data_IF_846124868829
#
_entry.id   IF_846124868829
#
_cell.length_a   1.000
_cell.length_b   1.000
_cell.length_c   1.000
_cell.angle_alpha   90.00
_cell.angle_beta   90.00
_cell.angle_gamma   90.00
#
_symmetry.space_group_name_H-M   'P 1'
#
loop_
_entity.id
_entity.type
_entity.pdbx_description
1 polymer ?
#
# COMPACT_ATOMS: atom_id res chain seq x y z
N UNK A 1 -26.09 -32.42 1.61
CA UNK A 1 -26.90 -33.69 0.97
C UNK A 1 -26.33 -35.21 0.97
N UNK A 2 -26.90 -36.44 1.70
CA UNK A 2 -26.28 -37.24 1.50
C UNK A 2 -26.26 -37.87 0.73
N UNK A 3 -25.16 -39.04 0.55
CA UNK A 3 -24.99 -39.75 -0.90
C UNK A 3 -25.99 -40.72 -0.93
N UNK A 4 -26.68 -41.07 -1.94
CA UNK A 4 -27.55 -42.04 -2.02
C UNK A 4 -26.36 -43.24 -2.61
N UNK A 5 -27.31 -44.18 -1.57
CA UNK A 5 -26.48 -45.59 -1.70
C UNK A 5 -27.37 -46.87 -2.08
N UNK A 6 -28.72 -47.01 -2.95
CA UNK A 6 -29.12 -47.88 -3.10
C UNK A 6 -28.48 -49.13 -4.90
N UNK A 7 -28.68 -50.03 -4.00
CA UNK A 7 -28.07 -50.62 -5.31
C UNK A 7 -26.25 -51.22 -5.36
N UNK A 8 -25.42 -50.68 -4.32
CA UNK A 8 -24.40 -50.74 -4.23
C UNK A 8 -23.35 -52.04 -3.24
N UNK A 9 -22.81 -52.35 -3.48
CA UNK A 9 -22.11 -53.72 -2.66
C UNK A 9 -21.41 -53.10 -1.40
N UNK A 10 -21.42 -53.24 -0.18
CA UNK A 10 -20.86 -52.69 1.18
C UNK A 10 -19.46 -52.44 1.35
N UNK A 11 -18.42 -53.13 0.04
CA UNK A 11 -17.31 -52.73 0.22
C UNK A 11 -17.02 -51.52 -0.88
N UNK A 12 -18.00 -51.03 -1.96
CA UNK A 12 -18.10 -50.19 -2.44
C UNK A 12 -18.84 -48.77 -1.68
N UNK A 13 -19.80 -49.06 -0.80
CA UNK A 13 -19.98 -47.95 -0.22
C UNK A 13 -19.18 -47.19 0.96
N UNK A 14 -17.97 -48.23 1.23
CA UNK A 14 -16.99 -48.36 1.98
C UNK A 14 -15.53 -47.29 1.57
N UNK A 15 -15.58 -47.45 0.55
CA UNK A 15 -14.39 -47.27 -0.56
C UNK A 15 -15.04 -45.54 -1.12
N UNK A 16 -16.31 -45.23 -0.84
CA UNK A 16 -16.49 -43.88 -1.10
C UNK A 16 -16.69 -43.09 -0.29
N UNK A 17 -17.47 -43.80 1.18
CA UNK A 17 -17.16 -43.04 2.24
C UNK A 17 -15.58 -42.60 2.55
N UNK A 18 -14.52 -43.38 2.35
CA UNK A 18 -13.44 -42.94 2.93
C UNK A 18 -12.59 -42.20 1.57
N UNK A 19 -12.96 -42.48 0.34
CA UNK A 19 -12.91 -41.07 0.18
C UNK A 19 -13.48 -39.53 -0.02
N UNK A 20 -14.92 -39.64 0.19
CA UNK A 20 -15.52 -38.54 1.22
C UNK A 20 -14.74 -38.24 2.14
N UNK A 21 -13.83 -38.51 3.25
CA UNK A 21 -13.67 -38.52 4.17
C UNK A 21 -12.14 -37.84 3.95
N UNK A 22 -11.55 -38.14 3.10
CA UNK A 22 -10.40 -38.24 2.45
C UNK A 22 -10.17 -36.35 1.55
N UNK A 23 -11.39 -36.16 0.83
CA UNK A 23 -11.97 -34.75 0.36
C UNK A 23 -12.17 -33.86 1.24
N UNK A 24 -12.67 -34.14 2.10
CA UNK A 24 -13.26 -33.15 3.12
C UNK A 24 -12.36 -32.43 4.44
N UNK A 25 -11.01 -34.20 4.68
CA UNK A 25 -9.78 -33.53 5.30
C UNK A 25 -8.90 -32.62 4.19
N UNK A 26 -8.73 -33.10 2.94
CA UNK A 26 -7.90 -31.52 2.18
C UNK A 26 -8.22 -30.21 1.85
N UNK A 27 -9.91 -30.41 2.30
CA UNK A 27 -10.53 -29.19 2.09
C UNK A 27 -10.29 -28.86 3.19
N UNK A 28 -10.04 -28.94 4.24
CA UNK A 28 -10.14 -28.79 6.00
C UNK A 28 -8.36 -28.11 6.10
N UNK A 29 -7.61 -28.85 5.38
CA UNK A 29 -5.74 -28.76 5.47
C UNK A 29 -6.02 -27.27 4.43
N UNK A 30 -6.84 -27.16 3.16
CA UNK A 30 -6.19 -26.43 2.13
C UNK A 30 -6.90 -25.15 3.17
N UNK A 31 -7.99 -25.15 3.75
CA UNK A 31 -8.40 -23.30 4.19
C UNK A 31 -7.56 -23.38 5.44
N UNK A 32 -6.98 -24.34 6.46
CA UNK A 32 -6.31 -24.03 7.33
C UNK A 32 -4.78 -23.54 6.81
N UNK A 33 -4.31 -23.89 5.76
CA UNK A 33 -3.35 -23.11 5.10
C UNK A 33 -2.90 -22.19 4.63
N UNK A 34 -4.03 -21.57 3.84
CA UNK A 34 -4.80 -20.17 3.27
C UNK A 34 -4.75 -19.28 4.31
N UNK A 35 -5.12 -19.98 5.51
CA UNK A 35 -5.62 -19.10 6.78
C UNK A 35 -4.34 -18.45 7.60
N UNK A 36 -3.47 -19.67 7.77
CA UNK A 36 -1.88 -19.32 8.20
C UNK A 36 -1.29 -18.75 7.48
N UNK A 37 -1.41 -18.75 5.30
CA UNK A 37 -0.72 -17.92 4.85
C UNK A 37 -0.85 -16.33 4.95
N UNK A 38 -2.68 -16.06 5.01
CA UNK A 38 -2.92 -14.63 5.41
C UNK A 38 -2.39 -14.13 7.01
N UNK A 39 -2.20 -14.75 7.87
CA UNK A 39 -2.30 -14.54 9.03
C UNK A 39 -0.42 -14.04 9.39
N UNK A 40 0.43 -14.48 8.57
CA UNK A 40 1.45 -14.07 7.84
C UNK A 40 1.80 -13.00 7.31
N UNK A 41 0.89 -12.68 6.59
CA UNK A 41 1.19 -11.68 5.42
C UNK A 41 0.16 -10.35 6.26
N UNK A 42 -0.15 -10.02 8.05
CA UNK A 42 -0.92 -9.20 8.37
C UNK A 42 0.68 -8.51 9.02
N UNK A 43 0.20 -7.11 8.61
CA UNK A 43 1.24 -6.34 9.41
C UNK A 43 1.07 -6.13 11.06
N UNK A 44 2.32 -5.88 11.65
CA UNK A 44 2.21 -5.65 12.80
C UNK A 44 2.07 -4.55 13.40
N UNK A 45 0.37 -4.55 14.13
CA UNK A 45 -0.11 -3.16 15.19
C UNK A 45 1.24 -2.22 15.25
N UNK A 46 2.23 -2.62 16.06
CA UNK A 46 3.55 -2.16 16.05
C UNK A 46 3.84 -1.33 14.84
N UNK A 47 4.22 -2.05 13.47
CA UNK A 47 4.73 -1.36 12.36
C UNK A 47 3.54 -0.38 11.69
N UNK A 48 2.47 -0.81 11.48
CA UNK A 48 1.19 0.11 11.07
C UNK A 48 1.72 1.36 12.20
N UNK A 49 1.65 1.30 13.24
CA UNK A 49 1.80 2.45 14.63
C UNK A 49 2.95 3.52 13.94
N UNK A 50 4.37 3.05 13.70
CA UNK A 50 5.27 3.38 13.12
C UNK A 50 5.61 4.18 12.03
N UNK A 51 4.92 3.10 10.82
CA UNK A 51 4.88 4.04 9.10
C UNK A 51 3.96 5.17 9.57
N UNK A 52 2.60 5.48 10.39
CA UNK A 52 2.26 6.58 10.65
C UNK A 52 2.47 7.68 11.49
N UNK A 53 3.52 7.48 12.40
CA UNK A 53 4.32 8.02 13.14
C UNK A 53 5.35 8.79 11.98
N UNK A 54 6.14 8.04 11.26
CA UNK A 54 6.92 8.50 10.30
C UNK A 54 6.19 9.25 9.69
N UNK A 55 5.24 8.95 9.03
CA UNK A 55 4.70 9.75 8.00
C UNK A 55 4.03 11.37 8.82
N UNK A 56 3.22 11.24 9.91
CA UNK A 56 3.05 12.44 10.45
C UNK A 56 4.00 13.35 10.47
N UNK A 57 5.45 12.93 10.75
CA UNK A 57 6.36 13.40 11.31
C UNK A 57 7.14 13.66 9.55
N UNK A 58 6.82 13.06 9.03
CA UNK A 58 7.73 13.74 7.49
C UNK A 58 7.21 14.93 7.29
N UNK A 59 5.40 14.73 7.10
CA UNK A 59 4.70 15.67 6.57
C UNK A 59 4.79 17.07 7.36
N UNK A 60 4.78 17.09 8.66
CA UNK A 60 4.50 18.20 10.00
C UNK A 60 6.36 18.94 9.42
N UNK A 61 6.96 18.14 9.69
CA UNK A 61 8.73 18.51 9.54
C UNK A 61 8.36 19.70 8.04
N UNK A 62 8.13 18.86 7.13
CA UNK A 62 8.14 19.61 5.90
C UNK A 62 6.99 21.13 5.94
N UNK A 63 6.25 21.05 6.82
CA UNK A 63 5.65 22.02 6.77
C UNK A 63 5.84 23.02 7.91
N UNK A 64 6.70 22.89 8.79
CA UNK A 64 7.07 23.59 9.92
C UNK A 64 8.39 24.42 9.19
N UNK A 65 9.22 23.24 8.39
CA UNK A 65 10.38 23.93 7.50
C UNK A 65 9.92 24.56 6.74
N UNK A 66 8.69 25.13 6.08
CA UNK A 66 8.10 25.71 5.02
C UNK A 66 7.97 27.34 5.57
N UNK A 67 7.05 26.56 6.82
CA UNK A 67 6.40 28.10 7.66
C UNK A 67 7.74 28.56 8.36
N UNK A 68 9.21 28.08 8.40
CA UNK A 68 10.01 28.74 9.14
C UNK A 68 10.86 29.86 8.43
N UNK A 69 11.05 29.00 6.99
CA UNK A 69 11.94 29.53 5.74
C UNK A 69 11.51 30.94 5.79
N UNK A 70 12.50 31.37 4.99
CA UNK A 70 12.66 33.18 4.32
C UNK A 70 12.42 32.79 3.11
N UNK A 71 11.14 32.90 2.44
CA UNK A 71 10.63 32.85 1.27
C UNK A 71 9.20 33.79 1.31
N UNK A 72 8.94 34.07 -0.24
CA UNK A 72 7.85 34.43 -0.53
C UNK A 72 6.54 33.62 -0.54
N UNK A 73 5.52 34.20 -0.34
CA UNK A 73 4.33 33.24 0.03
C UNK A 73 3.88 32.24 -0.90
N UNK A 74 4.17 32.96 -2.45
CA UNK A 74 3.77 31.83 -3.65
C UNK A 74 4.69 30.74 -3.90
N UNK A 75 6.19 31.24 -3.28
CA UNK A 75 7.11 29.79 -3.28
C UNK A 75 6.70 29.21 -1.99
N UNK A 76 6.29 29.32 -1.06
CA UNK A 76 5.79 28.59 0.21
C UNK A 76 4.81 27.32 -0.35
N UNK A 77 3.59 28.38 -1.21
CA UNK A 77 2.34 27.81 -1.56
C UNK A 77 3.27 26.67 -3.00
N UNK A 78 4.09 26.64 -3.60
CA UNK A 78 4.65 26.40 -4.86
C UNK A 78 5.16 24.61 -4.06
N UNK A 79 6.19 24.82 -2.94
CA UNK A 79 6.64 23.74 -2.00
C UNK A 79 5.42 22.61 -1.72
N UNK A 80 4.49 23.58 -0.93
CA UNK A 80 3.19 22.91 -0.50
C UNK A 80 2.51 22.05 -1.45
N UNK A 81 1.86 22.99 -2.44
CA UNK A 81 1.39 21.55 -4.14
C UNK A 81 1.97 20.88 -3.85
N UNK A 82 3.33 21.10 -4.52
CA UNK A 82 4.77 19.67 -4.26
C UNK A 82 4.05 19.03 -3.90
N UNK A 83 4.24 18.99 -2.39
CA UNK A 83 4.37 18.25 -0.81
C UNK A 83 2.66 17.24 -1.10
N UNK A 84 1.54 17.72 -1.59
CA UNK A 84 0.43 17.15 -1.38
C UNK A 84 0.36 17.13 -2.93
N UNK A 85 0.54 17.09 -4.11
CA UNK A 85 0.88 16.33 -5.23
C UNK A 85 1.61 15.05 -5.35
N UNK A 86 2.98 15.26 -4.43
CA UNK A 86 3.25 14.13 -4.92
C UNK A 86 3.17 12.97 -4.11
N UNK A 87 2.27 13.18 -2.68
CA UNK A 87 1.77 12.66 -1.77
C UNK A 87 0.72 11.72 -2.40
N UNK A 88 -0.32 12.44 -3.53
CA UNK A 88 -1.43 11.75 -3.81
C UNK A 88 -0.89 10.83 -5.44
N UNK A 89 0.47 11.62 -5.98
CA UNK A 89 0.72 10.79 -6.98
C UNK A 89 1.17 9.47 -6.67
N UNK A 90 2.30 9.60 -5.62
CA UNK A 90 2.52 8.28 -4.81
C UNK A 90 1.42 6.89 -4.47
N UNK A 91 0.63 7.68 -3.97
CA UNK A 91 -0.35 6.43 -3.52
C UNK A 91 -1.48 6.20 -4.70
N UNK A 92 -1.30 6.95 -5.83
CA UNK A 92 -2.40 6.91 -7.02
C UNK A 92 -1.13 5.71 -8.38
N UNK A 93 -0.02 5.72 -8.11
CA UNK A 93 1.16 4.79 -8.72
C UNK A 93 1.13 3.23 -8.13
N UNK A 94 1.19 3.64 -6.35
CA UNK A 94 1.09 2.45 -6.20
C UNK A 94 -0.35 1.77 -6.08
N UNK A 95 -1.25 1.84 -6.06
CA UNK A 95 -2.92 1.44 -6.30
C UNK A 95 -2.95 0.74 -7.81
N UNK A 96 -2.59 2.03 -8.63
CA UNK A 96 -2.76 1.09 -10.02
C UNK A 96 -1.77 -0.06 -10.54
N UNK A 97 -0.78 0.16 -9.99
CA UNK A 97 0.43 -1.06 -9.79
C UNK A 97 -0.12 -2.45 -9.15
N UNK A 98 -0.82 -2.17 -8.28
CA UNK A 98 -1.29 -3.26 -7.24
C UNK A 98 -2.70 -3.78 -8.23
N UNK A 99 -3.70 -2.55 -8.36
CA UNK A 99 -5.14 -3.09 -9.08
C UNK A 99 -4.35 -3.99 -10.57
N UNK A 100 -3.32 -3.79 -11.26
CA UNK A 100 -3.02 -4.43 -12.26
C UNK A 100 -2.94 -5.67 -12.64
N UNK A 101 -2.04 -5.88 -10.84
CA UNK A 101 -1.55 -7.25 -10.38
C UNK A 101 -2.50 -8.45 -10.15
N UNK A 102 -3.53 -7.78 -9.05
CA UNK A 102 -4.42 -8.07 -8.77
C UNK A 102 -5.64 -8.24 -10.10
N UNK A 103 -5.55 -7.82 -11.49
CA UNK A 103 -6.17 -8.09 -12.33
C UNK A 103 -7.38 -7.23 -12.59
N UNK A 104 -7.60 -6.56 -11.54
CA UNK A 104 -8.48 -5.41 -12.03
C UNK A 104 -8.49 -4.06 -12.75
N UNK A 105 -9.43 -3.89 -13.76
CA UNK A 105 -8.97 -3.49 -15.21
C UNK A 105 -8.65 -1.72 -14.53
N UNK A 106 -7.56 -1.36 -14.79
CA UNK A 106 -7.11 -0.15 -15.21
C UNK A 106 -6.63 0.96 -16.02
N UNK A 107 -7.00 1.56 -16.44
CA UNK A 107 -6.85 2.30 -17.71
C UNK A 107 -5.19 3.10 -17.85
N UNK A 108 -5.04 2.71 -19.02
CA UNK A 108 -3.31 2.63 -19.39
C UNK A 108 -2.58 3.85 -19.39
N UNK A 109 -3.87 5.19 -19.78
CA UNK A 109 -4.17 6.35 -19.43
C UNK A 109 -3.59 6.73 -18.07
N UNK A 110 -4.50 6.54 -16.95
CA UNK A 110 -4.47 6.85 -15.45
C UNK A 110 -3.39 6.52 -15.53
N UNK A 111 -2.99 5.24 -15.08
CA UNK A 111 -1.35 4.45 -15.02
C UNK A 111 -0.27 5.00 -15.40
N UNK A 112 -0.33 5.53 -16.53
CA UNK A 112 0.93 6.69 -16.94
C UNK A 112 0.62 8.19 -16.61
N UNK A 113 -0.52 8.80 -16.68
CA UNK A 113 -0.88 9.79 -15.51
C UNK A 113 0.15 9.48 -14.38
N UNK A 114 -0.41 8.65 -14.04
CA UNK A 114 -0.08 8.49 -12.00
C UNK A 114 1.31 8.44 -12.14
N UNK A 115 2.66 7.44 -12.57
CA UNK A 115 3.80 7.94 -12.86
C UNK A 115 4.12 9.18 -13.06
N UNK A 116 3.73 9.44 -14.69
CA UNK A 116 4.65 10.91 -14.45
C UNK A 116 4.01 11.98 -13.79
N UNK A 117 3.26 12.21 -12.90
CA UNK A 117 2.71 12.88 -11.63
C UNK A 117 3.78 12.80 -10.75
N UNK A 118 3.54 11.59 -10.39
CA UNK A 118 4.42 11.37 -9.11
C UNK A 118 6.59 11.57 -9.58
N UNK A 119 6.94 11.63 -10.94
CA UNK A 119 8.06 11.91 -11.08
C UNK A 119 7.94 13.14 -11.63
N UNK A 120 6.82 14.10 -11.82
CA UNK A 120 6.60 15.54 -11.98
C UNK A 120 6.95 16.12 -10.45
N UNK A 121 6.25 15.88 -9.58
CA UNK A 121 6.27 16.06 -8.60
C UNK A 121 8.16 16.16 -7.98
N UNK A 122 8.21 15.00 -8.07
CA UNK A 122 10.04 15.01 -7.95
C UNK A 122 10.88 16.14 -8.42
N UNK A 123 10.55 15.76 -10.30
CA UNK A 123 11.68 16.52 -10.59
C UNK A 123 11.68 18.06 -10.35
N UNK A 124 10.23 18.57 -10.23
CA UNK A 124 9.63 20.12 -9.71
C UNK A 124 10.36 20.56 -8.44
N UNK A 125 10.39 19.42 -7.55
CA UNK A 125 11.08 19.90 -5.90
C UNK A 125 12.56 20.18 -6.10
N UNK A 126 13.18 19.27 -7.18
CA UNK A 126 14.77 19.34 -6.98
C UNK A 126 14.82 20.45 -7.93
N UNK A 127 14.28 20.38 -9.21
CA UNK A 127 14.53 22.13 -9.77
C UNK A 127 14.38 23.29 -8.60
N UNK A 128 13.16 23.53 -8.30
CA UNK A 128 12.98 23.78 -6.87
C UNK A 128 13.60 24.81 -6.01
N UNK A 129 14.58 23.26 -5.57
CA UNK A 129 15.45 23.75 -4.34
C UNK A 129 16.47 23.89 -4.44
N UNK A 130 17.21 23.53 -6.39
CA UNK A 130 18.44 24.12 -6.73
C UNK A 130 18.09 25.89 -6.89
N UNK A 131 16.84 26.05 -7.56
CA UNK A 131 17.08 27.95 -7.62
C UNK A 131 16.41 28.04 -6.48
N UNK A 132 16.16 28.26 -5.55
CA UNK A 132 15.75 28.80 -4.11
C UNK A 132 17.30 29.14 -3.29
N UNK A 133 16.85 30.07 -3.09
CA UNK A 133 17.85 31.26 -2.14
C UNK A 133 17.93 30.84 -0.60
N UNK A 134 18.30 29.37 -0.43
CA UNK A 134 18.11 28.83 0.80
C UNK A 134 19.36 28.30 1.43
N UNK A 135 20.04 27.88 2.40
CA UNK A 135 20.78 27.07 2.95
C UNK A 135 20.91 25.50 2.44
N UNK A 136 22.10 25.43 2.02
CA UNK A 136 21.90 23.41 1.77
C UNK A 136 21.63 22.96 2.30
N UNK A 137 21.58 23.21 4.19
CA UNK A 137 21.13 22.58 4.83
C UNK A 137 19.25 22.39 5.08
N UNK A 138 18.82 23.40 4.81
CA UNK A 138 17.42 23.49 4.37
C UNK A 138 17.12 22.82 2.90
N UNK A 139 17.45 23.23 2.30
CA UNK A 139 17.05 22.29 0.59
C UNK A 139 17.25 20.69 0.80
N UNK A 140 18.53 20.33 1.87
CA UNK A 140 18.71 18.80 2.25
C UNK A 140 17.36 18.51 3.11
N UNK A 141 17.21 19.43 4.11
CA UNK A 141 16.02 19.43 5.30
C UNK A 141 14.80 19.39 4.61
N UNK A 142 13.95 19.65 3.61
CA UNK A 142 12.70 19.55 2.50
C UNK A 142 12.99 18.64 1.95
N UNK A 143 14.27 18.33 1.08
CA UNK A 143 14.07 17.26 0.11
C UNK A 143 13.85 15.82 0.72
N UNK A 144 14.87 15.55 2.29
CA UNK A 144 14.79 14.39 2.98
C UNK A 144 12.96 14.56 3.80
N UNK A 145 12.84 15.74 3.88
CA UNK A 145 11.19 15.05 5.00
C UNK A 145 10.34 15.27 3.65
N UNK A 146 10.43 15.35 2.19
CA UNK A 146 9.70 14.86 1.05
C UNK A 146 9.49 13.79 1.01
N UNK A 147 10.86 13.02 0.69
CA UNK A 147 11.38 11.56 0.25
C UNK A 147 10.39 10.49 1.57
N UNK A 148 10.28 11.12 2.68
CA UNK A 148 10.56 10.37 4.22
C UNK A 148 8.58 10.12 4.14
N UNK A 149 8.32 11.57 3.65
CA UNK A 149 6.81 11.81 3.73
C UNK A 149 6.38 10.67 2.34
N UNK A 150 6.42 10.65 1.34
CA UNK A 150 6.48 9.63 0.09
C UNK A 150 6.44 8.42 0.55
N UNK A 151 7.35 8.15 1.23
CA UNK A 151 7.83 6.48 1.60
C UNK A 151 6.76 6.14 2.16
N UNK A 152 6.71 6.82 3.59
CA UNK A 152 5.95 6.42 4.38
C UNK A 152 4.31 6.10 4.29
N UNK A 153 3.59 7.62 3.34
CA UNK A 153 2.48 7.03 2.59
C UNK A 153 2.20 6.12 1.68
N UNK A 154 3.44 5.70 1.19
CA UNK A 154 3.24 4.38 0.36
C UNK A 154 3.19 3.40 0.95
N UNK A 155 3.74 3.12 2.58
CA UNK A 155 4.04 2.12 3.46
C UNK A 155 2.48 2.17 4.44
N UNK A 156 2.21 2.98 4.46
CA UNK A 156 0.77 3.45 5.01
C UNK A 156 -0.16 2.80 4.75
N UNK A 157 -0.35 3.57 3.17
CA UNK A 157 -1.09 2.55 2.10
C UNK A 157 -1.57 1.46 2.19
N UNK A 158 -0.16 0.43 2.18
CA UNK A 158 -0.15 -1.26 1.75
C UNK A 158 -0.54 -1.49 3.27
N UNK A 159 -0.17 -0.83 4.38
CA UNK A 159 -0.26 -1.16 5.78
C UNK A 159 -1.97 -1.37 5.69
N UNK A 160 -2.45 -0.07 5.21
CA UNK A 160 -4.04 -0.15 5.64
C UNK A 160 -4.84 -1.43 4.80
N UNK A 161 -4.29 -1.65 3.38
CA UNK A 161 -4.86 -2.53 2.53
C UNK A 161 -4.51 -3.84 3.53
N UNK A 162 -3.26 -4.20 3.66
CA UNK A 162 -3.17 -5.31 4.04
C UNK A 162 -3.90 -5.72 5.72
N UNK A 163 -4.26 -5.11 6.02
CA UNK A 163 -5.03 -5.00 7.22
C UNK A 163 -6.86 -5.17 7.06
N UNK A 164 -6.99 -4.41 5.83
CA UNK A 164 -8.13 -5.28 5.16
C UNK A 164 -8.64 -6.12 5.00
N UNK A 165 -7.43 -6.65 3.69
CA UNK A 165 -7.89 -7.94 3.12
C UNK A 165 -8.07 -8.98 4.17
N UNK A 166 -7.03 -8.53 5.44
CA UNK A 166 -6.66 -9.76 6.98
C UNK A 166 -8.15 -9.23 7.17
N UNK A 167 -9.03 -8.85 7.71
CA UNK A 167 -9.98 -8.40 8.35
C UNK A 167 -11.31 -9.03 7.43
N UNK A 168 -11.81 -9.21 5.99
CA UNK A 168 -12.74 -9.25 5.23
C UNK A 168 -12.54 -10.94 5.15
N UNK A 169 -11.47 -11.66 5.57
CA UNK A 169 -11.24 -13.24 5.45
C UNK A 169 -11.53 -13.79 6.66
N UNK A 170 -12.29 -13.27 8.05
CA UNK A 170 -12.84 -13.79 9.12
C UNK A 170 -13.95 -13.41 9.14
#
# INVERSE_FOLDING_TARGET
MQPDFDGISLYQKQTIMENFKTSEERAIIGKQNEQATISILKPSNAFVGASWMVFVIGVVSYCVGLSNAEMQLNEKGYYFTLLLFGLFSVISVQKNVRDKMEQIPVSDIYYGLSWFSALASLTLLVIGLWNADLELSEKGFFGMAYLVGLFAAITVQKNTRDLKVSESNN
#
